data_IF_433024569477
#
_entry.id   IF_433024569477
#
_cell.length_a   1.000
_cell.length_b   1.000
_cell.length_c   1.000
_cell.angle_alpha   90.00
_cell.angle_beta   90.00
_cell.angle_gamma   90.00
#
_symmetry.space_group_name_H-M   'P 1'
#
loop_
_entity.id
_entity.type
_entity.pdbx_description
1 polymer ?
#
# COMPACT_ATOMS: atom_id res chain seq x y z
N UNK A 1 6.39 -28.70 32.93
CA UNK A 1 5.87 -28.90 31.59
C UNK A 1 5.59 -27.37 30.50
N UNK A 2 6.16 -27.14 29.36
CA UNK A 2 5.47 -26.09 28.96
C UNK A 2 4.63 -26.02 28.37
N UNK A 3 2.92 -24.86 28.43
CA UNK A 3 2.19 -25.35 27.62
C UNK A 3 2.67 -25.35 26.32
N UNK A 4 1.26 -25.76 25.48
CA UNK A 4 1.21 -26.07 23.83
C UNK A 4 1.18 -24.55 23.28
N UNK A 5 1.75 -24.26 22.30
CA UNK A 5 1.46 -23.03 21.34
C UNK A 5 0.12 -23.12 20.93
N UNK A 6 -0.15 -21.97 21.34
CA UNK A 6 -1.93 -21.31 20.58
C UNK A 6 -1.93 -20.85 19.09
N UNK A 7 -1.88 -22.15 18.31
CA UNK A 7 -2.14 -21.99 16.54
C UNK A 7 -3.05 -21.40 16.24
N UNK A 8 -2.87 -20.40 15.72
CA UNK A 8 -4.45 -19.61 14.54
C UNK A 8 -3.90 -19.89 13.16
N UNK A 9 -5.13 -20.57 12.55
CA UNK A 9 -4.95 -21.20 11.00
C UNK A 9 -5.24 -19.87 10.07
N UNK A 10 -4.66 -19.67 8.69
CA UNK A 10 -5.14 -18.98 8.22
C UNK A 10 -5.08 -19.31 7.02
N UNK A 11 -6.25 -19.03 6.20
CA UNK A 11 -6.09 -19.64 4.79
C UNK A 11 -7.36 -18.67 3.70
N UNK A 12 -6.57 -18.35 2.82
CA UNK A 12 -7.46 -17.87 1.47
C UNK A 12 -7.62 -18.30 0.20
N UNK A 13 -8.64 -17.65 -0.26
CA UNK A 13 -8.89 -18.92 -1.67
C UNK A 13 -9.96 -17.48 -2.69
N UNK A 14 -9.07 -17.27 -3.64
CA UNK A 14 -9.77 -16.17 -5.22
C UNK A 14 -11.00 -17.31 -5.42
N UNK A 15 -11.78 -16.23 -5.87
CA UNK A 15 -13.19 -16.57 -6.75
C UNK A 15 -12.69 -17.29 -7.77
N UNK A 16 -11.00 -16.96 -8.60
CA UNK A 16 -11.20 -17.17 -9.91
C UNK A 16 -10.62 -18.84 -10.19
N UNK A 17 -10.27 -19.37 -8.95
CA UNK A 17 -9.47 -20.34 -8.95
C UNK A 17 -10.58 -21.16 -8.18
N UNK A 18 -10.97 -21.88 -9.19
CA UNK A 18 -12.25 -23.25 -9.28
C UNK A 18 -11.36 -24.28 -8.99
N UNK A 19 -10.34 -24.41 -8.34
CA UNK A 19 -9.46 -25.66 -7.97
C UNK A 19 -8.70 -25.85 -6.37
N UNK A 20 -8.54 -24.70 -5.76
CA UNK A 20 -8.15 -24.59 -4.63
C UNK A 20 -9.05 -24.52 -3.39
N UNK A 21 -9.40 -25.83 -3.26
CA UNK A 21 -10.45 -25.87 -1.79
C UNK A 21 -9.26 -25.15 -0.51
N UNK A 22 -10.50 -24.47 -0.06
CA UNK A 22 -9.78 -24.07 1.92
C UNK A 22 -10.09 -25.23 2.46
N UNK A 23 -10.62 -25.85 2.19
CA UNK A 23 -10.68 -27.18 3.26
C UNK A 23 -9.69 -27.98 2.93
N UNK A 24 -8.85 -28.23 1.68
CA UNK A 24 -8.10 -28.91 1.62
C UNK A 24 -6.53 -28.06 2.72
N UNK A 25 -6.32 -26.47 2.12
CA UNK A 25 -5.24 -26.17 3.21
C UNK A 25 -5.40 -26.17 4.54
N UNK A 26 -6.79 -25.85 5.19
CA UNK A 26 -7.03 -26.27 6.62
C UNK A 26 -6.26 -27.41 7.11
N UNK A 27 -6.54 -28.42 6.23
CA UNK A 27 -6.50 -29.95 6.94
C UNK A 27 -4.75 -30.08 7.13
N UNK A 28 -4.20 -29.52 5.69
CA UNK A 28 -2.87 -29.38 5.63
C UNK A 28 -2.47 -28.65 7.10
N UNK A 29 -2.90 -27.51 7.02
CA UNK A 29 -2.62 -26.83 8.21
C UNK A 29 -2.83 -27.21 9.77
N UNK A 30 -3.82 -28.01 9.91
CA UNK A 30 -4.30 -28.94 11.01
C UNK A 30 -3.26 -30.14 11.23
N UNK A 31 -2.80 -30.74 10.52
CA UNK A 31 -1.52 -31.85 10.57
C UNK A 31 -0.75 -31.30 10.80
N UNK A 32 0.17 -29.82 10.34
CA UNK A 32 1.39 -29.69 10.56
C UNK A 32 1.32 -28.93 12.21
N UNK A 33 0.01 -28.42 12.69
CA UNK A 33 -0.28 -28.15 14.15
C UNK A 33 -0.38 -29.60 15.15
N UNK A 34 -1.05 -30.33 14.59
CA UNK A 34 -0.96 -31.75 15.43
C UNK A 34 0.07 -32.34 15.73
N UNK A 35 1.07 -32.20 14.43
CA UNK A 35 2.91 -32.95 14.28
C UNK A 35 3.60 -31.96 15.46
N UNK A 36 3.12 -30.48 15.49
CA UNK A 36 4.09 -29.91 16.32
C UNK A 36 3.68 -29.68 17.54
N UNK A 37 2.59 -30.36 18.05
CA UNK A 37 2.25 -30.15 19.55
C UNK A 37 1.19 -29.06 19.95
N UNK A 38 0.29 -28.49 18.85
CA UNK A 38 -0.01 -27.01 19.15
C UNK A 38 -1.26 -27.08 19.30
N UNK A 39 -1.81 -26.30 20.31
CA UNK A 39 -2.94 -25.98 20.09
C UNK A 39 -3.73 -24.99 19.40
N UNK A 40 -4.66 -25.60 18.53
CA UNK A 40 -5.44 -24.82 17.57
C UNK A 40 -6.87 -24.49 17.87
N UNK A 41 -6.20 -22.60 17.89
CA UNK A 41 -7.59 -21.91 18.98
C UNK A 41 -8.67 -21.33 17.74
N UNK A 42 -8.11 -21.51 16.82
CA UNK A 42 -8.95 -21.22 15.64
C UNK A 42 -8.99 -21.03 14.54
N UNK A 43 -9.72 -21.00 13.06
CA UNK A 43 -9.48 -21.15 11.73
C UNK A 43 -10.33 -19.52 11.34
N UNK A 44 -8.80 -19.10 10.75
CA UNK A 44 -9.56 -18.08 9.61
C UNK A 44 -9.22 -18.07 8.44
N UNK A 45 -10.47 -17.61 7.86
CA UNK A 45 -10.84 -17.72 6.09
C UNK A 45 -11.18 -16.78 5.77
N UNK A 46 -10.31 -15.94 4.67
CA UNK A 46 -10.81 -15.38 3.53
C UNK A 46 -11.68 -15.88 2.12
N UNK A 47 -12.61 -16.12 1.70
CA UNK A 47 -13.25 -16.70 -0.02
C UNK A 47 -13.85 -15.52 -0.37
N UNK A 48 -13.28 -15.19 -1.72
CA UNK A 48 -14.12 -14.25 -2.59
C UNK A 48 -13.26 -13.16 -2.94
N UNK A 49 -12.10 -13.05 -2.33
CA UNK A 49 -11.29 -11.92 -2.17
C UNK A 49 -10.81 -11.34 -3.79
N UNK A 50 -11.21 -11.10 -5.13
CA UNK A 50 -10.56 -10.65 -6.01
C UNK A 50 -10.00 -9.22 -6.01
N UNK A 51 -8.55 -9.02 -6.32
CA UNK A 51 -8.39 -7.84 -6.59
C UNK A 51 -7.82 -6.82 -5.58
N UNK A 52 -7.54 -5.76 -5.85
CA UNK A 52 -5.58 -4.80 -5.07
C UNK A 52 -7.04 -4.23 -3.63
N UNK A 53 -8.32 -3.75 -4.05
CA UNK A 53 -8.79 -3.00 -2.59
C UNK A 53 -9.90 -3.86 -1.92
N UNK A 54 -9.67 -5.63 -2.08
CA UNK A 54 -10.97 -6.70 -1.25
C UNK A 54 -10.68 -6.47 0.14
N UNK A 55 -11.39 -5.92 0.72
CA UNK A 55 -11.34 -6.21 2.30
C UNK A 55 -10.72 -7.28 2.87
N UNK A 56 -10.04 -8.30 3.85
CA UNK A 56 -10.15 -9.07 4.74
C UNK A 56 -10.38 -9.23 5.91
N UNK A 57 -11.06 -9.35 6.43
CA UNK A 57 -11.85 -9.34 7.53
C UNK A 57 -11.49 -10.41 8.30
N UNK A 58 -11.45 -11.76 7.67
CA UNK A 58 -10.43 -12.60 8.69
C UNK A 58 -9.08 -12.72 9.26
N UNK A 59 -8.29 -12.13 8.04
CA UNK A 59 -6.71 -11.59 8.52
C UNK A 59 -7.19 -10.15 9.77
N UNK A 60 -7.40 -9.15 9.06
CA UNK A 60 -7.97 -8.16 10.12
C UNK A 60 -8.12 -8.98 11.60
N UNK A 61 -8.71 -9.91 11.83
CA UNK A 61 -9.33 -10.09 13.22
C UNK A 61 -8.11 -10.97 13.64
N UNK A 62 -7.66 -11.65 12.74
CA UNK A 62 -6.39 -12.93 12.85
C UNK A 62 -5.25 -11.80 13.72
N UNK A 63 -4.91 -10.96 13.06
CA UNK A 63 -3.96 -9.68 13.49
C UNK A 63 -4.64 -9.33 14.91
N UNK A 64 -5.36 -8.49 14.71
CA UNK A 64 -5.73 -8.61 15.92
C UNK A 64 -5.99 -9.12 17.50
N UNK A 65 -6.23 -10.43 17.13
CA UNK A 65 -6.14 -11.61 18.17
C UNK A 65 -4.63 -12.02 18.35
N UNK A 66 -3.79 -11.65 17.48
CA UNK A 66 -2.44 -11.73 17.69
C UNK A 66 -1.62 -10.69 18.62
N UNK A 67 -2.48 -9.40 18.22
CA UNK A 67 -2.25 -8.00 18.89
C UNK A 67 -2.37 -8.35 20.33
N UNK A 68 -3.35 -8.68 20.70
CA UNK A 68 -4.21 -9.22 21.76
C UNK A 68 -3.96 -9.79 22.93
N UNK A 69 -2.46 -10.46 22.35
CA UNK A 69 -2.32 -11.55 23.19
C UNK A 69 -2.83 -13.18 22.85
N UNK A 70 -3.64 -13.56 22.06
CA UNK A 70 -4.36 -14.85 22.08
C UNK A 70 -4.13 -15.75 21.52
N UNK A 71 -2.90 -15.33 20.60
CA UNK A 71 -1.99 -16.57 19.67
C UNK A 71 -0.52 -15.96 19.77
N UNK A 72 -0.13 -17.62 19.60
CA UNK A 72 1.21 -17.53 19.84
C UNK A 72 2.00 -17.96 18.89
N UNK A 73 1.25 -18.69 17.30
CA UNK A 73 2.09 -18.87 16.08
C UNK A 73 0.81 -18.65 15.32
N UNK A 74 0.55 -18.23 14.19
CA UNK A 74 0.01 -17.90 12.98
C UNK A 74 0.31 -19.07 11.88
N UNK A 75 -0.59 -20.03 11.33
CA UNK A 75 -0.08 -21.02 10.12
C UNK A 75 -0.81 -21.10 9.37
N UNK A 76 0.34 -21.01 8.17
CA UNK A 76 -0.46 -20.27 7.05
C UNK A 76 -0.43 -21.56 6.13
N UNK A 77 -0.81 -21.28 4.57
CA UNK A 77 -0.67 -22.45 3.55
C UNK A 77 0.77 -22.44 2.42
N UNK A 78 0.80 -20.83 2.53
CA UNK A 78 1.58 -20.07 1.99
C UNK A 78 1.89 -18.72 1.68
N UNK A 79 2.82 -18.06 1.58
CA UNK A 79 2.99 -16.62 2.15
C UNK A 79 2.19 -15.75 1.05
N UNK A 80 1.57 -15.82 -0.31
CA UNK A 80 1.22 -15.20 -1.23
C UNK A 80 -0.49 -15.40 -0.88
N UNK A 81 -0.69 -16.26 0.27
CA UNK A 81 -1.95 -16.07 1.13
C UNK A 81 -2.27 -15.01 2.09
N UNK A 82 -0.90 -14.85 3.02
CA UNK A 82 -0.88 -13.90 3.89
C UNK A 82 -0.82 -12.41 3.40
N UNK A 83 0.19 -12.38 1.92
CA UNK A 83 0.05 -11.36 1.60
C UNK A 83 0.19 -10.94 0.29
N UNK A 84 0.09 -9.38 -0.02
CA UNK A 84 0.10 -9.02 -1.50
C UNK A 84 1.16 -8.95 -2.30
N UNK A 85 2.08 -8.92 -1.46
CA UNK A 85 3.21 -7.79 -1.20
C UNK A 85 4.61 -8.15 -0.65
N UNK A 86 5.76 -8.54 -0.79
CA UNK A 86 6.86 -8.54 -0.23
C UNK A 86 6.77 -7.81 1.02
N UNK A 87 6.30 -5.93 0.91
CA UNK A 87 6.70 -4.98 1.62
C UNK A 87 5.80 -5.50 2.58
N UNK A 88 4.16 -5.84 1.92
CA UNK A 88 3.00 -5.91 3.02
C UNK A 88 3.63 -7.16 4.01
N UNK A 89 4.30 -8.54 3.57
CA UNK A 89 4.48 -9.58 4.16
C UNK A 89 5.71 -9.15 5.06
N UNK A 90 6.73 -8.23 4.82
CA UNK A 90 7.57 -7.85 6.24
C UNK A 90 6.73 -6.68 7.27
N UNK A 91 5.83 -5.80 6.96
CA UNK A 91 4.94 -5.33 7.42
C UNK A 91 4.54 -6.11 8.66
N UNK A 92 3.15 -6.85 8.30
CA UNK A 92 3.07 -8.21 8.99
C UNK A 92 3.81 -8.99 9.83
N UNK A 93 4.73 -9.16 9.50
CA UNK A 93 6.06 -9.78 10.05
C UNK A 93 6.46 -9.20 11.32
N UNK A 94 7.31 -8.13 10.52
CA UNK A 94 7.45 -6.90 11.90
C UNK A 94 6.83 -7.10 13.28
N UNK A 95 5.15 -6.66 12.52
CA UNK A 95 3.98 -6.37 13.70
C UNK A 95 4.06 -8.10 14.22
N UNK A 96 3.74 -9.11 13.95
CA UNK A 96 4.01 -10.59 14.89
C UNK A 96 5.25 -10.52 15.69
N UNK A 97 6.52 -10.19 14.81
CA UNK A 97 7.76 -10.05 15.83
C UNK A 97 7.56 -8.75 16.89
N UNK A 98 6.55 -8.28 17.05
CA UNK A 98 6.64 -7.02 18.03
C UNK A 98 5.46 -7.60 19.45
N UNK A 99 4.57 -8.31 18.67
CA UNK A 99 3.61 -8.71 19.58
C UNK A 99 4.00 -10.26 19.68
N UNK A 100 5.36 -10.86 19.84
CA UNK A 100 5.99 -11.88 20.14
C UNK A 100 5.30 -13.63 19.53
N UNK A 101 4.62 -13.30 18.47
CA UNK A 101 3.81 -14.15 18.02
C UNK A 101 4.62 -14.62 16.52
N UNK A 102 4.90 -15.77 16.34
CA UNK A 102 5.46 -16.74 15.38
C UNK A 102 4.50 -16.68 14.08
N UNK A 103 5.24 -17.28 12.94
CA UNK A 103 4.83 -17.13 11.89
C UNK A 103 5.10 -18.55 11.04
N UNK A 104 4.57 -19.23 10.69
CA UNK A 104 4.75 -20.76 9.68
C UNK A 104 3.65 -20.47 8.84
N UNK A 105 4.54 -20.77 7.48
CA UNK A 105 4.57 -21.81 6.10
C UNK A 105 4.79 -22.70 5.66
N UNK A 106 3.78 -23.63 5.54
CA UNK A 106 3.60 -25.17 4.95
C UNK A 106 4.44 -25.00 3.89
N UNK A 107 4.03 -24.39 2.80
CA UNK A 107 4.66 -24.88 1.70
C UNK A 107 5.84 -23.89 1.44
N UNK A 108 6.02 -23.05 1.78
CA UNK A 108 7.48 -22.40 1.72
C UNK A 108 8.48 -22.34 3.12
N UNK A 109 9.09 -23.94 2.88
CA UNK A 109 9.79 -24.73 3.94
C UNK A 109 10.93 -23.48 4.98
N UNK A 110 11.32 -22.63 4.48
CA UNK A 110 12.12 -21.89 4.87
C UNK A 110 11.46 -20.42 5.79
N UNK A 111 10.48 -20.37 5.89
CA UNK A 111 9.84 -19.65 6.59
C UNK A 111 8.90 -20.26 7.48
N UNK A 112 9.74 -20.10 8.47
CA UNK A 112 9.46 -20.72 10.50
C UNK A 112 9.85 -19.52 10.82
N UNK A 113 9.54 -18.68 11.35
CA UNK A 113 9.84 -17.55 12.17
C UNK A 113 10.18 -18.07 14.03
N UNK A 114 9.67 -19.42 14.35
CA UNK A 114 9.86 -19.53 15.56
C UNK A 114 11.64 -20.05 15.24
N UNK A 115 11.85 -20.65 14.36
CA UNK A 115 13.25 -20.68 14.24
C UNK A 115 14.39 -19.87 13.95
N UNK A 116 15.09 -20.13 14.21
CA UNK A 116 16.42 -19.09 14.07
C UNK A 116 16.86 -18.97 12.89
N UNK A 117 16.85 -20.13 11.85
CA UNK A 117 16.89 -20.31 10.47
C UNK A 117 16.05 -19.46 9.93
N UNK A 118 14.91 -19.89 9.96
CA UNK A 118 13.58 -19.19 9.26
C UNK A 118 13.35 -17.41 9.06
N UNK A 119 14.05 -17.24 10.81
CA UNK A 119 14.28 -15.52 10.80
C UNK A 119 14.94 -15.09 9.68
N UNK A 120 16.15 -15.40 9.42
CA UNK A 120 17.51 -15.51 8.67
C UNK A 120 16.63 -15.17 7.79
N UNK A 121 15.99 -16.15 6.94
CA UNK A 121 15.52 -16.58 5.88
C UNK A 121 14.61 -15.44 5.38
N UNK A 122 13.80 -14.80 6.25
CA UNK A 122 12.70 -13.87 6.15
C UNK A 122 13.76 -12.13 5.76
N UNK A 123 14.65 -12.39 7.11
CA UNK A 123 15.45 -10.88 6.77
C UNK A 123 15.75 -11.05 5.44
N UNK A 124 16.18 -11.95 4.54
CA UNK A 124 17.20 -12.06 3.45
C UNK A 124 15.90 -11.97 2.44
N UNK A 125 15.13 -12.47 2.76
CA UNK A 125 14.11 -11.95 1.64
C UNK A 125 13.68 -10.81 1.79
N UNK A 126 13.33 -10.26 3.06
CA UNK A 126 13.42 -8.81 3.17
C UNK A 126 13.82 -7.80 2.49
N UNK A 127 15.59 -7.76 3.09
CA UNK A 127 16.52 -7.05 2.27
C UNK A 127 16.28 -7.38 0.83
N UNK A 128 16.01 -8.41 0.14
CA UNK A 128 16.37 -8.69 -1.40
C UNK A 128 14.66 -7.49 -2.04
N UNK A 129 13.67 -8.14 -1.25
CA UNK A 129 12.98 -6.74 -1.79
C UNK A 129 12.74 -4.98 -1.58
N UNK A 130 13.50 -4.79 -0.85
CA UNK A 130 13.89 -3.54 -1.00
C UNK A 130 14.99 -3.44 -1.72
N UNK A 131 15.94 -4.27 -2.00
CA UNK A 131 17.29 -4.03 -2.84
C UNK A 131 16.16 -3.90 -4.52
N UNK A 132 15.54 -4.63 -4.73
CA UNK A 132 14.37 -4.53 -5.79
C UNK A 132 13.39 -3.49 -5.99
N UNK A 133 13.20 -2.94 -5.24
CA UNK A 133 12.35 -1.38 -4.96
C UNK A 133 12.99 -0.28 -5.22
N UNK A 134 14.63 -0.55 -4.75
CA UNK A 134 15.36 0.61 -4.68
C UNK A 134 15.78 0.82 -6.26
N UNK A 135 16.41 -0.32 -7.02
CA UNK A 135 16.23 -0.48 -8.27
C UNK A 135 14.94 -0.16 -9.29
N UNK A 136 13.95 -0.76 -9.18
CA UNK A 136 12.79 -0.17 -9.71
C UNK A 136 12.87 1.58 -9.51
N UNK A 137 13.28 2.25 -8.53
CA UNK A 137 12.96 3.99 -8.03
C UNK A 137 13.92 4.40 -9.02
N UNK A 138 15.19 3.70 -8.62
CA UNK A 138 15.98 4.33 -9.80
C UNK A 138 15.87 4.48 -11.07
N UNK A 139 15.24 3.15 -12.15
CA UNK A 139 15.13 3.26 -13.40
C UNK A 139 13.90 4.31 -14.04
N UNK A 140 13.18 4.71 -12.52
CA UNK A 140 12.00 5.69 -12.64
C UNK A 140 12.56 6.91 -12.86
N UNK A 141 13.70 7.40 -12.21
CA UNK A 141 13.89 8.55 -11.74
C UNK A 141 14.90 9.05 -13.20
N UNK A 142 15.40 7.54 -13.35
CA UNK A 142 16.02 8.01 -14.19
C UNK A 142 15.71 8.33 -15.75
N UNK A 143 14.34 7.46 -15.90
CA UNK A 143 13.28 7.42 -16.97
C UNK A 143 13.09 8.93 -16.69
N UNK A 144 12.62 9.57 -15.81
CA UNK A 144 11.67 10.44 -16.00
C UNK A 144 12.45 11.90 -16.36
N UNK A 145 13.96 11.55 -15.70
CA UNK A 145 14.79 12.48 -16.22
C UNK A 145 15.29 12.88 -17.66
N UNK A 146 15.18 11.54 -18.05
CA UNK A 146 15.59 11.49 -19.66
C UNK A 146 14.39 11.81 -20.40
N UNK A 147 12.78 11.66 -19.98
CA UNK A 147 11.80 12.27 -20.65
C UNK A 147 11.93 13.76 -20.78
N UNK A 148 12.33 14.26 -19.45
CA UNK A 148 12.22 15.80 -19.18
C UNK A 148 13.91 16.00 -19.81
N UNK A 149 14.49 15.49 -20.17
CA UNK A 149 15.66 16.42 -20.93
C UNK A 149 15.31 15.84 -22.26
N UNK A 150 14.39 15.13 -22.87
CA UNK A 150 13.54 15.13 -24.33
C UNK A 150 12.34 16.20 -24.48
N UNK A 151 12.52 16.80 -23.38
CA UNK A 151 11.38 18.19 -23.44
C UNK A 151 9.57 17.56 -22.97
N UNK A 152 10.03 16.37 -22.71
CA UNK A 152 8.34 15.84 -22.64
C UNK A 152 7.86 16.17 -20.95
N UNK A 153 6.93 16.98 -21.39
CA UNK A 153 6.02 17.23 -20.00
C UNK A 153 6.22 16.02 -18.72
N UNK A 154 6.27 16.05 -17.46
CA UNK A 154 6.64 14.56 -17.02
C UNK A 154 5.54 15.06 -15.58
N UNK A 155 4.43 15.25 -15.01
CA UNK A 155 3.93 15.03 -14.33
C UNK A 155 1.99 15.24 -14.27
N UNK A 156 1.45 15.96 -13.52
CA UNK A 156 -0.24 16.15 -13.83
C UNK A 156 0.20 17.21 -15.22
N UNK A 157 -0.72 17.01 -16.13
CA UNK A 157 -0.96 17.50 -17.01
C UNK A 157 -1.35 19.01 -16.99
N UNK A 158 -1.14 20.28 -17.34
CA UNK A 158 -1.69 21.57 -17.84
C UNK A 158 -3.38 21.79 -17.68
N UNK A 159 -3.94 21.74 -17.01
CA UNK A 159 -5.53 22.03 -17.23
C UNK A 159 -5.44 23.41 -18.31
N UNK A 160 -6.06 23.05 -19.68
CA UNK A 160 -6.67 24.34 -20.20
C UNK A 160 -7.07 25.38 -19.70
N UNK A 161 -6.61 26.49 -19.24
CA UNK A 161 -7.95 27.71 -18.53
C UNK A 161 -7.78 28.57 -19.84
N UNK A 162 -9.76 28.64 -20.43
CA UNK A 162 -9.34 29.69 -21.26
C UNK A 162 -9.25 31.13 -19.58
N UNK A 163 -8.50 31.80 -20.52
CA UNK A 163 -7.84 33.24 -19.80
C UNK A 163 -8.44 34.36 -19.90
N UNK A 164 -9.36 34.39 -20.99
CA UNK A 164 -10.26 35.42 -21.65
C UNK A 164 -11.18 35.96 -20.97
N UNK A 165 -12.05 35.32 -20.21
CA UNK A 165 -12.96 35.53 -19.68
C UNK A 165 -12.50 36.50 -18.11
N UNK A 166 -11.22 36.03 -17.64
CA UNK A 166 -10.63 36.54 -16.72
C UNK A 166 -10.29 37.88 -16.88
N UNK A 167 -9.68 37.87 -18.23
CA UNK A 167 -8.75 38.98 -18.40
C UNK A 167 -9.56 40.30 -18.56
N UNK A 168 -11.23 39.57 -19.35
CA UNK A 168 -12.31 40.58 -19.60
C UNK A 168 -12.58 41.43 -17.56
N UNK A 169 -13.04 40.62 -17.34
CA UNK A 169 -13.40 40.96 -15.58
C UNK A 169 -12.09 41.51 -14.70
N UNK A 170 -10.63 40.92 -15.18
CA UNK A 170 -9.09 42.23 -14.42
C UNK A 170 -9.64 43.57 -14.92
N UNK A 171 -10.10 43.35 -16.58
CA UNK A 171 -10.11 44.67 -17.24
C UNK A 171 -11.14 45.81 -16.87
N UNK A 172 -11.92 45.45 -16.59
CA UNK A 172 -13.84 45.61 -15.94
C UNK A 172 -13.27 46.75 -14.32
N UNK A 173 -11.86 46.46 -13.50
CA UNK A 173 -11.26 46.75 -12.51
C UNK A 173 -11.74 45.87 -11.18
N UNK A 174 -12.33 44.71 -11.15
CA UNK A 174 -12.29 43.11 -10.29
C UNK A 174 -10.83 43.02 -9.94
N UNK A 175 -10.79 42.66 -8.24
CA UNK A 175 -9.81 41.78 -8.35
C UNK A 175 -10.02 41.02 -8.45
N UNK A 176 -8.56 40.62 -8.72
CA UNK A 176 -7.95 38.74 -9.04
C UNK A 176 -8.76 38.02 -7.89
N UNK A 177 -8.67 37.61 -6.84
CA UNK A 177 -9.28 37.31 -5.84
C UNK A 177 -10.80 36.75 -6.11
N UNK A 178 -11.78 38.33 -6.55
CA UNK A 178 -12.72 38.23 -6.58
C UNK A 178 -12.98 37.64 -8.49
N UNK A 179 -12.18 37.15 -9.36
CA UNK A 179 -12.20 36.90 -10.75
C UNK A 179 -12.27 35.52 -10.53
N UNK A 180 -11.31 35.23 -9.50
CA UNK A 180 -10.68 33.51 -9.24
C UNK A 180 -12.00 32.73 -8.64
N UNK A 181 -12.76 33.58 -7.71
CA UNK A 181 -14.00 33.03 -7.33
C UNK A 181 -15.25 33.02 -8.34
N UNK A 182 -15.43 33.83 -9.08
CA UNK A 182 -16.59 33.47 -9.93
C UNK A 182 -15.90 33.08 -11.30
N UNK A 183 -14.58 32.71 -11.53
CA UNK A 183 -14.51 31.66 -12.31
C UNK A 183 -14.68 30.24 -11.69
N UNK A 184 -14.46 29.82 -10.53
CA UNK A 184 -14.41 28.41 -10.05
C UNK A 184 -13.05 28.39 -9.69
N UNK A 185 -11.76 29.41 -9.62
CA UNK A 185 -10.42 28.88 -9.75
C UNK A 185 -9.76 29.21 -8.49
N UNK A 186 -8.34 29.11 -8.97
CA UNK A 186 -7.82 28.65 -7.38
C UNK A 186 -6.99 30.73 -7.50
N UNK A 187 -6.84 31.55 -6.94
CA UNK A 187 -5.74 32.93 -7.17
C UNK A 187 -4.28 32.60 -8.03
N UNK A 188 -3.94 31.60 -7.42
CA UNK A 188 -2.43 31.70 -7.54
C UNK A 188 -2.18 30.69 -8.62
N UNK A 189 -2.91 30.21 -9.29
CA UNK A 189 -2.97 29.09 -10.36
C UNK A 189 -3.63 30.34 -11.25
N UNK A 190 -4.79 31.70 -11.38
CA UNK A 190 -5.14 31.49 -12.66
C UNK A 190 -3.80 33.26 -12.28
N UNK A 191 -3.44 33.74 -11.46
CA UNK A 191 -1.86 34.47 -11.64
C UNK A 191 -1.06 33.98 -12.20
N UNK A 192 -0.79 33.25 -11.74
CA UNK A 192 0.34 32.47 -12.31
C UNK A 192 0.12 31.81 -13.96
N UNK A 193 -0.75 31.46 -15.11
CA UNK A 193 -1.15 31.46 -16.23
C UNK A 193 -1.41 32.79 -16.56
N UNK A 194 -1.93 33.52 -15.87
CA UNK A 194 -1.69 35.14 -16.61
C UNK A 194 -0.49 35.67 -16.87
N UNK A 195 0.57 35.44 -16.25
CA UNK A 195 2.22 35.75 -16.39
C UNK A 195 2.57 35.06 -17.18
N UNK A 196 2.31 33.47 -17.51
CA UNK A 196 3.30 32.98 -18.23
C UNK A 196 2.50 33.21 -19.42
N UNK A 197 1.48 34.00 -19.91
CA UNK A 197 1.09 34.46 -21.09
C UNK A 197 1.06 35.83 -21.40
N UNK A 198 1.88 36.55 -20.41
CA UNK A 198 2.51 37.74 -20.61
C UNK A 198 1.11 39.07 -20.41
N UNK A 199 -0.21 38.27 -19.91
CA UNK A 199 -1.08 39.12 -19.17
C UNK A 199 -1.34 39.48 -18.24
N UNK A 200 -0.15 39.67 -17.35
CA UNK A 200 0.18 39.94 -15.89
C UNK A 200 0.96 40.64 -15.59
N UNK A 201 1.17 41.78 -14.99
CA UNK A 201 0.14 42.73 -14.41
C UNK A 201 -1.22 43.31 -15.30
N UNK A 202 -2.08 42.92 -15.01
CA UNK A 202 -3.27 43.57 -16.01
C UNK A 202 -3.27 45.26 -15.74
N UNK A 203 -3.56 46.33 -16.54
CA UNK A 203 -3.36 47.81 -15.85
C UNK A 203 -4.95 48.23 -15.50
N UNK A 204 -4.66 48.51 -14.28
CA UNK A 204 -6.25 47.99 -12.66
C UNK A 204 -6.26 47.92 -12.00
N UNK A 205 -4.99 46.68 -11.90
CA UNK A 205 -4.62 45.91 -10.36
C UNK A 205 -3.59 46.71 -9.50
N UNK A 206 -4.16 48.01 -8.70
CA UNK A 206 -3.90 48.74 -7.73
C UNK A 206 -2.37 48.09 -7.16
N UNK A 207 -1.56 48.08 -7.50
CA UNK A 207 0.04 48.25 -7.15
C UNK A 207 0.03 49.06 -5.45
N UNK A 208 -0.96 49.02 -4.53
CA UNK A 208 -0.70 50.03 -3.19
C UNK A 208 1.12 50.01 -3.47
N UNK A 209 1.99 50.33 -3.65
CA UNK A 209 3.63 50.33 -3.02
C UNK A 209 3.50 50.74 -2.09
N UNK A 210 3.56 49.64 -1.15
CA UNK A 210 3.77 49.36 0.42
C UNK A 210 4.87 48.90 0.90
#
# INVERSE_FOLDING_TARGET
MTRPLRAALYARVSTLHHGQDVGLQLDELRLVAAQRGWEVIGSYEDTGVSGAKASRPALDRLLDHARTGKIDVIAIWKLDRLARSVAHLMTIVESLKTWGVGLVSVRDAHVDTTTPAGRFSLQILGAVAELERSLIQERVVAGVRRAQAAGKHCGRPKRELDLRPAVALLREGRDLKDVARILRGERNTLRRRLREVGLWPVPGDGAVMG
#
